data_IF_827940179808
#
_entry.id   IF_827940179808
#
_cell.length_a   1.000
_cell.length_b   1.000
_cell.length_c   1.000
_cell.angle_alpha   90.00
_cell.angle_beta   90.00
_cell.angle_gamma   90.00
#
_symmetry.space_group_name_H-M   'P 1'
#
loop_
_entity.id
_entity.type
_entity.pdbx_description
1 polymer ?
#
# COMPACT_ATOMS: atom_id res chain seq x y z
N UNK A 1 -7.58 7.89 2.61
CA UNK A 1 -7.83 8.98 0.92
C UNK A 1 -6.54 8.34 0.03
N UNK A 2 -6.66 8.61 -1.11
CA UNK A 2 -5.82 8.99 -2.13
C UNK A 2 -6.06 10.10 -2.84
N UNK A 3 -5.15 10.49 -3.89
CA UNK A 3 -4.51 11.87 -4.45
C UNK A 3 -3.55 11.28 -5.47
N UNK A 4 -3.76 12.57 -6.33
CA UNK A 4 -2.47 11.93 -7.77
C UNK A 4 -2.44 13.73 -7.56
N UNK A 5 -0.59 13.63 -8.38
CA UNK A 5 -0.36 14.51 -9.11
C UNK A 5 0.16 14.37 -10.24
N UNK A 6 1.36 14.70 -11.44
CA UNK A 6 1.83 14.56 -12.50
C UNK A 6 2.46 13.35 -12.39
N UNK A 7 3.64 12.95 -11.23
CA UNK A 7 4.26 12.14 -10.72
C UNK A 7 4.04 11.23 -9.82
N UNK A 8 3.45 11.61 -8.88
CA UNK A 8 2.99 10.41 -7.82
C UNK A 8 1.42 10.21 -7.43
N UNK A 9 1.25 9.26 -6.83
CA UNK A 9 0.16 8.84 -6.09
C UNK A 9 0.31 9.33 -4.50
N UNK A 10 -0.37 9.91 -4.01
CA UNK A 10 -0.62 10.29 -2.44
C UNK A 10 -1.80 9.21 -1.39
N UNK A 11 -0.95 8.37 -1.01
CA UNK A 11 -1.76 7.82 0.00
C UNK A 11 -1.91 8.11 1.35
N UNK A 12 -3.17 8.61 1.90
CA UNK A 12 -3.46 8.71 3.14
C UNK A 12 -3.98 8.02 3.96
N UNK A 13 -3.99 7.33 5.43
CA UNK A 13 -4.42 6.74 6.37
C UNK A 13 -4.40 7.78 7.58
N UNK A 14 -5.80 7.73 8.02
CA UNK A 14 -6.18 8.10 10.00
C UNK A 14 -6.23 7.02 10.82
N UNK A 15 -5.49 6.81 11.57
CA UNK A 15 -6.04 5.74 12.51
C UNK A 15 -6.91 6.17 14.14
N UNK A 16 -7.75 5.55 14.65
CA UNK A 16 -8.01 5.57 16.01
C UNK A 16 -6.67 5.97 17.37
N UNK A 17 -5.84 5.50 17.31
CA UNK A 17 -4.70 5.85 18.01
C UNK A 17 -3.15 6.53 17.49
N UNK A 18 -2.16 6.84 17.82
CA UNK A 18 -1.30 7.38 17.39
C UNK A 18 -0.58 5.80 17.16
N UNK A 19 0.13 6.42 15.36
CA UNK A 19 0.84 5.41 14.79
C UNK A 19 2.29 5.04 15.78
N UNK A 20 2.25 3.32 15.64
CA UNK A 20 3.48 3.07 15.90
C UNK A 20 4.79 3.69 15.48
N UNK A 21 6.26 3.23 16.16
CA UNK A 21 7.57 3.56 15.17
C UNK A 21 7.64 2.91 13.71
N UNK A 22 8.50 2.91 13.27
CA UNK A 22 8.30 2.15 11.84
C UNK A 22 9.21 1.46 12.32
N UNK A 23 10.10 1.26 13.64
CA UNK A 23 11.10 -0.22 13.91
C UNK A 23 9.66 -1.60 14.19
N UNK A 24 8.44 -0.77 14.69
CA UNK A 24 7.48 -2.31 14.80
C UNK A 24 7.47 -3.27 14.03
N UNK A 25 6.97 -4.67 14.60
CA UNK A 25 7.38 -5.78 13.64
C UNK A 25 5.75 -5.32 13.11
N UNK A 26 5.72 -6.28 12.13
CA UNK A 26 4.60 -6.39 11.40
C UNK A 26 3.52 -4.84 11.25
N UNK A 27 4.60 -3.85 10.85
CA UNK A 27 3.72 -2.31 10.78
C UNK A 27 2.86 -2.19 9.51
N UNK A 28 2.22 -1.25 9.84
CA UNK A 28 1.25 -0.38 8.48
C UNK A 28 1.32 -0.73 7.04
N UNK A 29 1.06 -1.79 6.64
CA UNK A 29 1.45 -1.95 5.11
C UNK A 29 -0.04 -1.44 3.97
N UNK A 30 0.60 -0.90 3.26
CA UNK A 30 0.01 0.07 1.93
C UNK A 30 -0.11 -1.35 0.36
N UNK A 31 -1.29 -1.99 0.24
CA UNK A 31 -1.06 -2.64 -0.78
C UNK A 31 -2.11 -2.21 -1.93
N UNK A 32 -1.35 -2.28 -2.95
CA UNK A 32 -1.98 -1.98 -4.51
C UNK A 32 -1.83 -2.88 -5.35
N UNK A 33 -3.32 -3.20 -5.55
CA UNK A 33 -3.80 -3.96 -6.76
C UNK A 33 -3.76 -3.08 -8.34
N UNK A 34 -3.08 -2.98 -8.97
CA UNK A 34 -2.85 -2.42 -10.42
C UNK A 34 -3.58 -2.57 -11.36
N UNK A 35 -3.71 -3.63 -11.52
CA UNK A 35 -4.47 -4.68 -13.01
C UNK A 35 -5.99 -5.03 -12.51
N UNK A 36 -6.17 -4.75 -11.19
CA UNK A 36 -7.55 -5.09 -10.65
C UNK A 36 -7.95 -6.12 -10.47
N UNK A 37 -7.24 -7.19 -10.58
CA UNK A 37 -7.30 -8.89 -10.61
C UNK A 37 -6.77 -9.59 -9.68
N UNK A 38 -7.73 -9.98 -8.86
CA UNK A 38 -7.64 -11.11 -7.91
C UNK A 38 -7.14 -12.24 -8.04
N UNK A 39 -6.35 -12.73 -9.32
CA UNK A 39 -6.33 -13.86 -9.52
C UNK A 39 -4.82 -13.70 -9.97
N UNK A 40 -4.35 -12.38 -10.29
CA UNK A 40 -2.72 -12.07 -9.98
C UNK A 40 -2.42 -11.72 -8.59
N UNK A 41 -0.50 -11.41 -8.69
CA UNK A 41 -0.55 -10.91 -7.75
C UNK A 41 0.13 -11.79 -6.16
N UNK A 42 -0.10 -11.05 -5.32
CA UNK A 42 0.25 -11.97 -4.11
C UNK A 42 -1.42 -11.69 -3.10
N UNK A 43 -1.83 -12.45 -3.23
CA UNK A 43 -3.37 -11.97 -2.56
C UNK A 43 -4.32 -11.24 -3.50
N UNK A 44 -3.94 -10.89 -5.19
CA UNK A 44 -4.60 -10.04 -5.46
C UNK A 44 -3.53 -8.72 -5.40
N UNK A 45 -2.73 -8.50 -4.91
CA UNK A 45 -1.36 -7.21 -4.66
C UNK A 45 -0.49 -7.42 -5.81
N UNK A 46 -0.37 -6.12 -6.26
CA UNK A 46 0.85 -6.33 -7.26
C UNK A 46 1.96 -5.50 -6.96
N UNK A 47 1.78 -4.59 -5.92
CA UNK A 47 2.95 -3.90 -5.00
C UNK A 47 2.71 -4.26 -3.15
N UNK A 48 3.26 -3.68 -2.96
CA UNK A 48 3.38 -3.54 -0.84
C UNK A 48 4.30 -2.43 -0.80
N UNK A 49 4.16 -1.54 0.14
CA UNK A 49 4.89 -0.80 0.67
C UNK A 49 4.91 -0.53 1.77
N UNK A 50 5.81 -0.17 2.48
CA UNK A 50 6.21 -0.49 4.41
C UNK A 50 6.16 -1.80 4.61
N UNK A 51 6.94 -2.64 4.08
CA UNK A 51 7.26 -3.96 3.81
C UNK A 51 8.62 -4.50 4.51
N UNK A 52 9.54 -3.27 4.40
CA UNK A 52 10.60 -2.82 4.72
C UNK A 52 10.82 -1.21 4.74
N UNK A 53 11.05 -0.57 6.01
CA UNK A 53 11.24 0.62 5.96
C UNK A 53 12.76 1.04 6.36
N UNK A 54 13.24 1.61 5.81
CA UNK A 54 14.90 1.63 6.03
C UNK A 54 15.06 3.25 7.24
N UNK A 55 14.14 4.25 6.93
CA UNK A 55 14.39 5.41 7.61
C UNK A 55 12.99 5.77 8.17
N UNK A 56 12.96 6.72 9.13
CA UNK A 56 11.42 7.13 9.49
C UNK A 56 10.92 8.37 8.15
N UNK A 57 11.92 8.82 6.90
CA UNK A 57 10.96 9.28 6.19
C UNK A 57 11.00 8.48 4.31
N UNK A 58 11.34 7.76 4.82
CA UNK A 58 11.78 6.56 3.08
C UNK A 58 11.46 5.15 3.78
N UNK A 59 10.62 4.90 2.74
CA UNK A 59 9.97 3.24 3.11
C UNK A 59 10.47 2.68 1.32
N UNK A 60 10.23 1.13 1.24
CA UNK A 60 10.61 0.68 0.09
C UNK A 60 9.05 0.39 -0.49
N UNK A 61 9.18 0.48 -1.85
CA UNK A 61 8.49 0.11 -2.61
C UNK A 61 8.35 -1.71 -3.15
N UNK A 62 8.00 -2.53 -3.15
CA UNK A 62 8.18 -3.88 -3.45
C UNK A 62 7.12 -4.31 -4.81
N UNK A 63 6.95 -4.95 -5.56
CA UNK A 63 6.53 -5.86 -6.55
C UNK A 63 6.33 -7.29 -6.20
N UNK A 64 5.29 -7.78 -6.59
CA UNK A 64 5.00 -9.51 -6.46
C UNK A 64 5.71 -9.85 -7.75
N UNK A 65 6.93 -10.33 -8.10
CA UNK A 65 7.48 -11.13 -9.17
C UNK A 65 8.07 -12.50 -8.62
N UNK A 66 7.75 -13.30 -9.56
CA UNK A 66 8.32 -14.77 -9.68
C UNK A 66 7.95 -15.13 -7.97
N UNK A 67 7.30 -15.19 -7.77
CA UNK A 67 6.49 -15.73 -6.48
C UNK A 67 7.39 -14.82 -5.24
N UNK A 68 7.75 -14.37 -5.29
CA UNK A 68 8.40 -12.78 -4.25
C UNK A 68 7.93 -11.73 -4.58
N UNK A 69 7.88 -11.03 -3.45
CA UNK A 69 8.10 -9.59 -3.00
C UNK A 69 9.73 -9.23 -3.29
N UNK A 70 9.86 -8.01 -4.03
CA UNK A 70 11.51 -7.51 -4.63
C UNK A 70 11.07 -6.19 -4.93
N UNK A 71 12.30 -5.68 -4.12
CA UNK A 71 11.90 -4.44 -3.89
C UNK A 71 12.45 -3.79 -5.98
N UNK A 72 11.32 -2.66 -6.33
CA UNK A 72 11.55 -2.20 -7.09
C UNK A 72 12.18 -0.36 -6.96
N UNK A 73 12.31 -0.10 -5.46
CA UNK A 73 12.14 1.56 -5.82
C UNK A 73 11.92 1.92 -4.15
N UNK A 74 12.20 2.78 -3.44
CA UNK A 74 11.50 3.71 -2.46
C UNK A 74 10.65 4.70 -2.76
N UNK A 75 10.03 4.90 -1.63
CA UNK A 75 8.82 5.91 -1.53
C UNK A 75 8.68 6.70 -0.26
N UNK A 76 8.48 8.02 -0.25
CA UNK A 76 8.63 8.98 0.51
C UNK A 76 7.34 8.67 1.69
N UNK A 77 7.50 9.23 2.45
CA UNK A 77 6.24 8.92 4.09
C UNK A 77 6.51 9.46 4.87
N UNK A 78 5.20 10.18 5.62
CA UNK A 78 5.77 10.85 6.76
C UNK A 78 4.53 10.58 7.49
N UNK A 79 4.75 10.08 9.17
CA UNK A 79 3.61 9.83 10.29
C UNK A 79 3.84 11.29 10.83
N UNK A 80 2.24 12.02 11.06
CA UNK A 80 2.08 12.48 12.30
C UNK A 80 1.28 12.45 12.83
N UNK A 81 1.32 12.05 14.63
CA UNK A 81 0.41 11.31 15.14
C UNK A 81 -0.57 10.22 15.29
N UNK A 82 -1.68 10.30 14.98
CA UNK A 82 -2.41 9.31 13.93
C UNK A 82 -2.52 9.20 12.63
N UNK A 83 -2.17 10.17 11.98
CA UNK A 83 -2.08 9.90 10.38
C UNK A 83 -0.56 9.04 9.94
N UNK A 84 -1.02 8.60 8.74
CA UNK A 84 0.40 8.17 8.13
C UNK A 84 0.29 8.81 6.42
N UNK A 85 1.11 9.49 5.43
CA UNK A 85 0.54 9.93 4.30
C UNK A 85 1.99 9.09 3.65
N UNK A 86 2.18 8.34 2.46
CA UNK A 86 2.79 7.81 1.54
C UNK A 86 2.84 8.63 -0.26
N UNK A 87 3.88 8.97 -0.15
CA UNK A 87 3.54 9.38 -1.35
C UNK A 87 4.15 8.28 -3.01
N UNK A 88 3.80 7.60 -3.71
CA UNK A 88 4.20 6.90 -4.48
C UNK A 88 4.49 7.61 -6.07
N UNK A 89 5.79 7.25 -6.52
CA UNK A 89 6.25 7.28 -8.07
C UNK A 89 5.30 6.62 -8.71
N UNK A 90 4.62 7.19 -10.08
CA UNK A 90 3.27 6.55 -10.97
C UNK A 90 4.33 5.64 -11.67
N UNK A 91 5.25 6.47 -12.22
CA UNK A 91 5.89 5.30 -13.09
C UNK A 91 6.73 4.23 -12.35
N UNK A 92 6.94 4.09 -10.79
CA UNK A 92 7.76 3.03 -10.25
C UNK A 92 6.28 1.55 -10.41
N UNK A 93 5.30 2.15 -10.05
CA UNK A 93 4.26 1.20 -10.03
C UNK A 93 3.60 1.00 -11.41
N UNK A 94 3.45 1.28 -12.33
CA UNK A 94 3.13 1.41 -14.11
C UNK A 94 1.89 2.37 -14.45
N UNK A 95 1.68 3.24 -12.88
CA UNK A 95 0.51 4.06 -13.35
C UNK A 95 1.23 5.04 -14.35
N UNK A 96 0.37 4.95 -15.59
CA UNK A 96 0.09 6.40 -16.87
C UNK A 96 -0.16 7.26 -16.10
N UNK A 97 0.24 8.11 -17.28
CA UNK A 97 -0.39 9.92 -16.80
C UNK A 97 -1.68 9.83 -17.27
N UNK A 98 -2.36 8.46 -17.69
CA UNK A 98 -3.73 8.62 -18.79
C UNK A 98 -4.55 8.46 -17.71
N UNK A 99 -5.65 7.37 -18.06
CA UNK A 99 -6.95 7.07 -16.93
C UNK A 99 -6.01 6.12 -16.42
N UNK A 100 -6.37 5.84 -14.83
CA UNK A 100 -5.35 5.04 -14.30
C UNK A 100 -7.29 4.60 -13.03
N UNK A 101 -6.99 3.49 -12.94
CA UNK A 101 -7.98 2.48 -12.15
C UNK A 101 -7.19 1.45 -11.25
N UNK A 102 -7.32 1.85 -9.93
CA UNK A 102 -6.49 0.43 -9.46
C UNK A 102 -7.44 0.53 -7.83
N UNK A 103 -6.95 -0.60 -7.22
CA UNK A 103 -7.84 -1.16 -6.01
C UNK A 103 -6.54 -1.05 -5.27
N UNK A 104 -6.89 -0.56 -3.55
CA UNK A 104 -5.94 -0.30 -2.57
C UNK A 104 -6.44 -0.97 -1.02
N UNK A 105 -5.58 -0.96 -0.88
CA UNK A 105 -6.14 -1.62 1.17
C UNK A 105 -4.79 -0.96 1.89
N UNK A 106 -5.11 -0.54 3.49
CA UNK A 106 -3.92 -0.71 4.48
C UNK A 106 -4.44 -1.57 5.28
N UNK A 107 -3.31 -2.74 5.83
CA UNK A 107 -3.01 -2.71 6.75
C UNK A 107 -2.51 -3.55 8.09
N UNK A 108 -2.64 -3.37 8.30
CA UNK A 108 -1.76 -2.97 10.26
C UNK A 108 -1.84 -4.47 11.11
N UNK A 109 -0.43 -4.98 11.25
CA UNK A 109 -0.55 -6.04 12.41
C UNK A 109 -0.69 -7.59 11.34
N UNK A 110 -0.28 -7.41 9.80
CA UNK A 110 -0.42 -9.09 8.97
C UNK A 110 1.42 -9.40 9.69
N UNK A 111 1.03 -10.61 10.23
CA UNK A 111 1.78 -12.04 10.53
C UNK A 111 2.63 -12.61 9.19
N UNK A 112 1.48 -12.96 8.55
CA UNK A 112 1.92 -13.48 7.11
C UNK A 112 1.05 -13.06 6.32
N UNK A 113 1.74 -12.85 5.44
CA UNK A 113 1.05 -12.05 3.82
C UNK A 113 0.96 -12.90 3.06
N UNK A 114 1.17 -14.42 3.22
CA UNK A 114 0.72 -15.19 2.30
C UNK A 114 -0.54 -15.74 2.37
N UNK A 115 -1.32 -15.41 3.75
CA UNK A 115 -2.64 -15.99 4.15
C UNK A 115 -3.82 -14.96 4.11
N UNK A 116 -4.68 -14.88 3.38
CA UNK A 116 -5.96 -13.87 3.56
C UNK A 116 -6.57 -14.13 4.58
N UNK A 117 -6.41 -14.59 5.27
CA UNK A 117 -7.42 -14.84 6.51
C UNK A 117 -6.73 -13.96 7.78
N UNK A 118 -5.49 -13.43 7.45
CA UNK A 118 -4.96 -12.39 8.31
C UNK A 118 -5.15 -11.49 8.25
N UNK A 119 -5.95 -10.42 7.37
CA UNK A 119 -6.83 -9.43 7.28
C UNK A 119 -8.05 -9.65 7.95
N UNK A 120 -8.72 -10.36 8.63
CA UNK A 120 -9.81 -10.49 9.66
C UNK A 120 -9.15 -11.32 10.88
N UNK A 121 -7.94 -11.96 10.93
CA UNK A 121 -7.58 -12.85 12.07
C UNK A 121 -6.99 -11.68 13.18
N UNK A 122 -5.45 -11.26 12.59
CA UNK A 122 -4.65 -10.73 13.13
C UNK A 122 -4.59 -9.40 12.94
N UNK A 123 -4.93 -9.17 11.67
CA UNK A 123 -4.55 -7.51 11.02
C UNK A 123 -6.05 -6.70 11.28
N UNK A 124 -5.47 -5.57 11.20
CA UNK A 124 -6.26 -4.24 11.21
C UNK A 124 -6.46 -3.81 9.80
N UNK A 125 -7.65 -3.68 9.17
CA UNK A 125 -7.64 -3.31 7.93
C UNK A 125 -8.84 -2.12 7.37
N UNK A 126 -8.43 -1.49 6.72
CA UNK A 126 -9.13 -0.62 6.07
C UNK A 126 -9.04 -0.62 4.32
N UNK A 127 -10.26 -0.87 3.68
CA UNK A 127 -11.32 -1.24 4.21
C UNK A 127 -11.28 -2.68 4.56
N UNK A 128 -12.71 -3.24 5.72
CA UNK A 128 -12.27 -4.24 6.40
C UNK A 128 -12.23 -5.55 5.69
N UNK A 129 -11.26 -6.61 6.17
CA UNK A 129 -11.42 -7.83 5.21
C UNK A 129 -11.17 -8.05 4.07
N UNK A 130 -11.81 -8.44 3.25
CA UNK A 130 -11.28 -8.70 1.85
C UNK A 130 -11.76 -7.54 1.17
N UNK A 131 -12.36 -6.79 1.24
CA UNK A 131 -12.56 -5.40 0.76
C UNK A 131 -11.15 -4.36 0.30
N UNK A 132 -11.69 -3.78 -0.62
CA UNK A 132 -10.63 -2.64 -1.44
C UNK A 132 -10.98 -1.61 -1.49
N UNK A 133 -10.33 -0.61 -1.34
CA UNK A 133 -11.07 1.00 -1.88
C UNK A 133 -10.29 1.16 -3.50
N UNK A 134 -11.33 1.53 -4.26
CA UNK A 134 -11.16 1.74 -5.78
C UNK A 134 -10.52 3.32 -6.00
N UNK A 135 -9.69 3.62 -6.67
CA UNK A 135 -9.38 4.79 -6.85
C UNK A 135 -9.24 4.78 -8.60
N UNK A 136 -9.69 5.90 -9.02
CA UNK A 136 -10.42 6.17 -10.19
C UNK A 136 -9.91 7.62 -10.93
N UNK A 137 -8.87 7.65 -12.02
CA UNK A 137 -8.67 9.24 -12.54
C UNK A 137 -9.53 9.20 -13.74
N UNK A 138 -10.38 10.05 -13.64
CA UNK A 138 -11.24 9.96 -15.01
C UNK A 138 -10.82 11.03 -15.94
N UNK A 139 -10.45 10.86 -17.09
CA UNK A 139 -10.05 11.89 -17.99
C UNK A 139 -11.14 12.76 -18.39
N UNK A 140 -11.01 14.04 -18.06
CA UNK A 140 -11.64 15.39 -18.75
C UNK A 140 -11.94 15.11 -19.99
#
# INVERSE_FOLDING_TARGET
KAAYDQDNLYFFIQTRDPITPYTDPNWMLLLIDMDQNAGTGCLGYDHVVNLEVPSETETTVKAWKNNAWMSIGAAAYRVSGNGMEVAVSRALIGASAGSTAFDFKWADNIQDLSDVAEFGVNGDTAPNRRWNYRFCVALE
#
